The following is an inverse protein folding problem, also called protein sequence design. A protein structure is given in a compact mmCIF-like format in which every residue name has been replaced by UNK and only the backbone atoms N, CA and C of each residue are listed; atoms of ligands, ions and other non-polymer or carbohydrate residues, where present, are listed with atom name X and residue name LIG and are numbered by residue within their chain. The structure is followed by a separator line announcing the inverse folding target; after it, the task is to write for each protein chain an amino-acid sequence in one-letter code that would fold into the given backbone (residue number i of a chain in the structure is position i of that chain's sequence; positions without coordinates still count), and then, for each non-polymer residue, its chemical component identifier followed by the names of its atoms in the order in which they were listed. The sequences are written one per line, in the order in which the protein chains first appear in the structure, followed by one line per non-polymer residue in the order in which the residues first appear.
data_IF_026609154125
#
_entry.id   IF_026609154125
#
_cell.length_a   1.000
_cell.length_b   1.000
_cell.length_c   1.000
_cell.angle_alpha   90.00
_cell.angle_beta   90.00
_cell.angle_gamma   90.00
#
_symmetry.space_group_name_H-M   'P 1'
#
loop_
_entity.id
_entity.type
_entity.pdbx_description
1 polymer ?
#
# COMPACT_ATOMS: atom_id res chain seq x y z
N UNK A 1 27.61 -50.39 86.39
CA UNK A 1 27.61 -50.15 85.31
C UNK A 1 25.89 -49.16 85.66
N UNK A 2 26.32 -47.99 84.60
CA UNK A 2 25.15 -47.06 84.55
C UNK A 2 25.22 -46.33 85.76
N UNK A 3 26.02 -44.41 85.52
CA UNK A 3 25.10 -43.32 85.68
C UNK A 3 26.19 -42.34 84.99
N UNK A 4 25.10 -41.70 84.26
CA UNK A 4 24.93 -39.70 83.81
C UNK A 4 25.91 -39.25 83.55
N UNK A 5 25.09 -38.47 82.62
CA UNK A 5 25.24 -36.88 81.78
C UNK A 5 25.82 -36.90 80.47
N UNK A 6 25.66 -36.50 79.41
CA UNK A 6 25.27 -35.02 79.91
C UNK A 6 23.93 -34.82 78.37
N UNK A 7 22.98 -33.49 78.66
CA UNK A 7 21.78 -33.46 77.74
C UNK A 7 22.97 -32.40 76.92
N UNK A 8 22.33 -33.09 75.59
CA UNK A 8 22.50 -32.26 74.09
C UNK A 8 21.75 -30.69 74.30
N UNK A 9 22.17 -29.98 74.84
CA UNK A 9 21.16 -28.50 74.75
C UNK A 9 21.30 -27.86 73.33
N UNK A 10 20.69 -27.89 72.52
CA UNK A 10 20.20 -27.12 71.10
C UNK A 10 21.14 -25.70 71.14
N UNK A 11 21.88 -25.18 70.62
CA UNK A 11 22.69 -23.73 70.87
C UNK A 11 21.56 -23.03 69.85
N UNK A 12 20.30 -22.32 69.93
CA UNK A 12 19.93 -21.18 69.33
C UNK A 12 20.24 -19.52 69.63
N UNK A 13 20.46 -19.34 68.39
CA UNK A 13 20.85 -17.69 68.46
C UNK A 13 19.85 -16.88 67.56
N UNK A 14 19.89 -15.45 67.75
CA UNK A 14 18.79 -14.87 66.83
C UNK A 14 19.51 -13.43 66.58
N UNK A 15 19.69 -13.39 65.11
CA UNK A 15 19.92 -12.98 64.15
C UNK A 15 19.10 -12.00 63.54
N UNK A 16 19.06 -9.96 63.70
CA UNK A 16 18.33 -9.30 63.48
C UNK A 16 19.01 -8.30 62.31
N UNK A 17 17.86 -8.82 60.97
CA UNK A 17 18.51 -8.30 59.81
C UNK A 17 17.93 -7.10 59.39
N UNK A 18 19.02 -6.23 59.36
CA UNK A 18 18.56 -4.72 58.99
C UNK A 18 19.37 -4.00 57.64
N UNK A 19 18.25 -3.72 56.78
CA UNK A 19 18.42 -3.24 55.03
C UNK A 19 19.34 -2.29 55.30
N UNK A 20 20.10 -1.60 56.25
CA UNK A 20 21.15 -0.36 56.30
C UNK A 20 22.40 -1.10 56.42
N UNK A 21 22.46 -2.56 56.76
CA UNK A 21 23.61 -2.97 56.92
C UNK A 21 23.64 -4.04 55.67
N UNK A 22 25.25 -4.11 55.25
CA UNK A 22 25.41 -4.93 53.65
C UNK A 22 25.15 -6.46 54.11
N UNK A 23 24.81 -6.87 53.49
CA UNK A 23 24.48 -8.41 53.26
C UNK A 23 25.76 -9.23 53.53
N UNK A 24 26.79 -9.07 53.20
CA UNK A 24 28.32 -9.46 53.50
C UNK A 24 28.32 -9.45 54.82
N UNK A 25 27.99 -8.62 55.79
CA UNK A 25 28.62 -8.69 57.15
C UNK A 25 27.39 -9.15 57.80
N UNK A 26 26.25 -9.35 57.67
CA UNK A 26 25.01 -10.31 58.00
C UNK A 26 25.87 -11.79 57.42
N UNK A 27 26.19 -12.35 56.28
CA UNK A 27 26.48 -13.60 55.88
C UNK A 27 28.53 -14.03 57.08
N UNK A 28 28.99 -12.99 57.18
CA UNK A 28 30.47 -13.32 58.17
C UNK A 28 29.82 -13.55 59.29
N UNK A 29 28.73 -12.70 59.97
CA UNK A 29 28.31 -13.09 61.31
C UNK A 29 27.23 -14.26 61.37
N UNK A 30 26.44 -14.23 60.76
CA UNK A 30 25.14 -15.79 60.67
C UNK A 30 26.42 -17.18 60.28
N UNK A 31 27.13 -17.14 59.45
CA UNK A 31 28.70 -17.98 59.20
C UNK A 31 29.26 -18.73 60.45
N UNK A 32 29.47 -17.57 61.12
CA UNK A 32 30.36 -18.00 62.56
C UNK A 32 29.49 -18.44 63.48
N UNK A 33 27.97 -18.54 63.62
CA UNK A 33 26.82 -19.35 64.25
C UNK A 33 26.97 -20.77 63.92
N UNK A 34 26.53 -20.76 62.62
CA UNK A 34 26.43 -21.65 62.12
C UNK A 34 27.89 -23.18 62.01
N UNK A 35 28.66 -22.69 62.13
CA UNK A 35 29.78 -23.07 62.39
C UNK A 35 30.07 -24.32 63.50
N UNK A 36 28.94 -23.70 64.59
CA UNK A 36 29.01 -24.46 66.00
C UNK A 36 28.27 -26.39 66.01
N UNK A 37 28.70 -27.08 66.12
CA UNK A 37 27.82 -28.17 66.37
C UNK A 37 26.54 -27.78 67.11
N UNK A 38 25.27 -28.25 66.58
CA UNK A 38 24.07 -28.64 66.97
C UNK A 38 23.56 -27.11 67.39
N UNK A 39 23.57 -25.90 66.09
CA UNK A 39 23.36 -24.53 66.48
C UNK A 39 21.64 -24.48 65.27
N UNK A 40 20.78 -23.29 65.79
CA UNK A 40 19.84 -23.26 64.94
C UNK A 40 20.05 -21.86 65.37
N UNK A 41 19.74 -20.72 63.60
CA UNK A 41 20.01 -19.99 63.66
C UNK A 41 18.72 -19.27 63.58
N UNK A 42 18.34 -18.34 63.96
CA UNK A 42 16.82 -17.70 63.49
C UNK A 42 17.12 -15.98 62.81
N UNK A 43 16.54 -16.14 61.65
CA UNK A 43 16.93 -14.98 60.56
C UNK A 43 15.83 -14.48 61.32
N UNK A 44 15.79 -12.83 62.08
CA UNK A 44 14.63 -12.00 61.95
C UNK A 44 14.64 -10.40 61.13
N UNK A 45 13.60 -10.81 59.95
CA UNK A 45 13.82 -9.57 59.01
C UNK A 45 12.37 -8.79 59.20
N UNK A 46 12.11 -7.66 59.45
CA UNK A 46 11.11 -6.96 59.34
C UNK A 46 11.03 -6.01 58.23
N UNK A 47 9.62 -5.93 57.74
CA UNK A 47 9.26 -4.73 56.57
C UNK A 47 10.42 -4.62 55.58
N UNK A 48 10.97 -4.11 55.26
CA UNK A 48 12.02 -3.38 54.12
C UNK A 48 13.18 -4.47 54.45
N UNK A 49 13.76 -5.32 55.34
CA UNK A 49 14.66 -5.84 55.31
C UNK A 49 14.16 -7.46 55.29
N UNK A 50 13.14 -7.92 54.81
CA UNK A 50 12.43 -9.07 54.56
C UNK A 50 13.44 -9.51 53.67
N UNK A 51 13.07 -8.87 52.64
CA UNK A 51 14.23 -9.23 51.12
C UNK A 51 15.34 -9.79 51.27
N UNK A 52 16.50 -8.62 52.05
CA UNK A 52 17.54 -8.87 52.59
C UNK A 52 18.10 -9.84 53.10
N UNK A 53 16.43 -10.57 54.53
CA UNK A 53 16.67 -11.47 55.46
C UNK A 53 16.38 -12.73 54.42
N UNK A 54 15.86 -12.86 53.53
CA UNK A 54 15.45 -14.18 52.84
C UNK A 54 16.80 -14.23 51.77
N UNK A 55 17.34 -13.03 51.53
CA UNK A 55 18.74 -13.12 50.75
C UNK A 55 20.50 -13.66 51.02
N UNK A 56 20.31 -13.34 52.13
CA UNK A 56 20.96 -14.02 53.39
C UNK A 56 20.87 -15.23 53.82
N UNK A 57 19.78 -15.46 54.03
CA UNK A 57 19.06 -17.40 54.08
C UNK A 57 19.63 -17.99 53.17
N UNK A 58 19.45 -18.12 51.99
CA UNK A 58 19.53 -18.49 50.76
C UNK A 58 21.24 -18.72 50.51
N UNK A 59 21.89 -17.68 50.76
CA UNK A 59 23.17 -17.24 50.40
C UNK A 59 24.19 -18.17 51.81
N UNK A 60 23.44 -18.68 52.58
CA UNK A 60 24.13 -19.42 53.47
C UNK A 60 23.77 -20.89 53.25
N UNK A 61 22.77 -20.94 52.62
CA UNK A 61 22.58 -22.55 52.18
C UNK A 61 23.35 -23.00 50.74
N UNK A 62 23.70 -21.96 50.23
CA UNK A 62 24.51 -21.80 49.11
C UNK A 62 26.03 -22.28 49.16
N UNK A 63 26.33 -21.45 50.65
CA UNK A 63 27.62 -21.14 50.88
C UNK A 63 27.91 -23.00 51.98
N UNK A 64 26.84 -22.83 52.33
CA UNK A 64 27.23 -24.21 53.36
C UNK A 64 26.62 -25.75 52.71
N UNK A 65 26.43 -25.66 51.00
CA UNK A 65 26.04 -26.90 50.31
C UNK A 65 25.23 -27.41 50.84
N UNK A 66 23.82 -26.56 50.70
CA UNK A 66 22.37 -27.36 51.30
C UNK A 66 22.52 -28.10 52.41
N UNK A 67 23.20 -28.23 53.25
CA UNK A 67 23.21 -29.04 54.62
C UNK A 67 22.67 -28.20 55.66
N UNK A 68 22.45 -27.28 55.29
CA UNK A 68 21.72 -26.00 56.15
C UNK A 68 19.83 -26.48 55.98
N UNK A 69 18.66 -27.14 56.87
CA UNK A 69 17.73 -26.77 56.50
C UNK A 69 16.51 -25.81 56.91
N UNK A 70 16.28 -24.91 56.60
CA UNK A 70 15.58 -23.66 56.42
C UNK A 70 13.46 -24.50 56.92
N UNK A 71 13.24 -23.38 57.99
CA UNK A 71 12.28 -23.33 58.08
C UNK A 71 11.89 -21.80 58.42
N UNK A 72 10.86 -21.60 57.49
CA UNK A 72 10.10 -20.03 57.45
C UNK A 72 8.91 -20.35 58.02
N UNK A 73 9.29 -19.26 59.51
CA UNK A 73 7.74 -18.85 60.12
C UNK A 73 7.42 -17.75 59.47
N UNK A 74 6.34 -17.04 58.83
CA UNK A 74 5.93 -15.64 58.28
C UNK A 74 4.79 -15.53 59.33
N UNK A 75 4.94 -14.71 60.36
CA UNK A 75 3.77 -14.03 60.91
C UNK A 75 3.48 -12.79 60.55
N UNK A 76 2.55 -13.20 59.53
CA UNK A 76 1.62 -11.66 59.11
C UNK A 76 2.88 -11.10 57.82
N UNK A 77 2.71 -11.35 56.43
CA UNK A 77 2.22 -11.09 55.15
C UNK A 77 2.33 -11.92 53.84
N UNK A 78 1.63 -11.64 52.54
CA UNK A 78 2.01 -12.01 51.80
C UNK A 78 3.18 -11.62 51.09
N UNK A 79 3.93 -12.57 50.60
CA UNK A 79 4.68 -12.80 49.62
C UNK A 79 4.58 -12.27 48.10
N UNK A 80 5.14 -10.98 47.53
CA UNK A 80 4.88 -11.30 46.45
C UNK A 80 6.39 -10.37 46.09
N UNK A 81 6.36 -10.33 44.17
CA UNK A 81 7.55 -10.81 43.59
C UNK A 81 8.33 -8.96 43.22
N UNK A 82 9.51 -8.74 43.22
CA UNK A 82 10.05 -7.51 43.70
C UNK A 82 10.03 -6.45 42.64
N UNK A 83 9.32 -6.88 41.37
CA UNK A 83 9.16 -6.19 40.32
C UNK A 83 7.65 -5.38 40.42
N UNK A 84 6.99 -5.03 41.18
CA UNK A 84 5.87 -4.02 41.81
C UNK A 84 5.63 -2.92 41.77
N UNK A 85 5.67 -1.53 41.44
CA UNK A 85 5.39 -0.56 41.89
C UNK A 85 4.27 -0.37 43.63
N UNK A 86 5.25 -0.24 44.26
CA UNK A 86 4.15 -0.05 45.67
C UNK A 86 2.80 0.86 45.57
N UNK A 87 2.76 1.55 44.95
CA UNK A 87 1.01 1.97 45.09
C UNK A 87 0.54 2.32 43.53
N UNK A 88 -0.58 1.60 43.59
CA UNK A 88 -1.93 1.57 41.73
C UNK A 88 -1.76 0.38 41.58
N UNK A 89 -2.78 -0.62 42.61
CA UNK A 89 -3.31 -1.50 42.16
C UNK A 89 -4.29 -1.61 40.55
N UNK A 90 -4.93 -0.84 40.29
CA UNK A 90 -5.67 -0.07 39.43
C UNK A 90 -4.65 -0.57 38.37
N UNK A 91 -3.77 0.44 38.01
CA UNK A 91 -3.28 0.77 36.94
C UNK A 91 -2.08 -0.47 36.72
N UNK A 92 -1.59 -0.92 37.15
CA UNK A 92 -0.92 -2.27 37.16
C UNK A 92 -1.65 -3.19 36.31
N UNK A 93 -2.89 -3.52 36.69
CA UNK A 93 -3.58 -5.26 36.74
C UNK A 93 -4.01 -4.44 35.01
N UNK A 94 -3.92 -2.84 34.70
CA UNK A 94 -4.74 -2.39 33.60
C UNK A 94 -3.63 -2.87 31.75
N UNK A 95 -2.60 -1.90 33.10
CA UNK A 95 -1.22 -1.94 31.82
C UNK A 95 -1.24 -3.29 31.40
N UNK A 96 -1.01 -4.40 32.33
CA UNK A 96 -0.29 -5.82 32.06
C UNK A 96 -1.54 -6.62 30.85
N UNK A 97 -3.12 -6.53 31.03
CA UNK A 97 -4.39 -6.30 30.57
C UNK A 97 -3.87 -6.08 29.17
N UNK A 98 -3.68 -4.86 29.38
CA UNK A 98 -3.33 -3.88 27.76
C UNK A 98 -2.20 -4.88 26.95
N UNK A 99 -0.93 -4.57 27.89
CA UNK A 99 0.43 -5.25 27.13
C UNK A 99 0.18 -6.55 26.16
N UNK A 100 -0.74 -7.39 27.28
CA UNK A 100 -1.42 -8.99 26.75
C UNK A 100 -2.24 -9.49 26.07
N UNK A 101 -3.46 -7.87 25.65
CA UNK A 101 -4.31 -8.02 24.35
C UNK A 101 -3.45 -7.53 23.35
N UNK A 102 -2.96 -6.56 23.44
CA UNK A 102 -2.28 -5.78 21.73
C UNK A 102 -0.97 -6.45 21.79
N UNK A 103 -0.38 -7.27 22.60
CA UNK A 103 1.01 -7.61 22.39
C UNK A 103 2.30 -6.63 22.18
N UNK A 104 2.03 -5.60 22.52
CA UNK A 104 2.98 -4.41 22.20
C UNK A 104 3.85 -3.81 23.50
N UNK A 105 5.00 -3.42 23.85
CA UNK A 105 5.60 -3.54 25.14
C UNK A 105 5.03 -1.21 25.61
N UNK A 106 5.42 -1.26 26.53
CA UNK A 106 5.38 0.53 26.98
C UNK A 106 5.68 0.90 25.37
N UNK A 107 7.31 0.84 25.53
CA UNK A 107 7.71 1.35 24.57
C UNK A 107 7.48 1.75 23.48
N UNK A 108 6.53 0.16 22.63
CA UNK A 108 6.26 0.40 21.33
C UNK A 108 4.48 1.12 21.17
N UNK A 109 4.12 0.99 22.29
CA UNK A 109 2.68 2.15 22.54
C UNK A 109 3.03 2.89 22.82
N UNK A 110 4.26 3.64 23.41
CA UNK A 110 4.29 4.93 23.36
C UNK A 110 4.88 5.65 21.76
N UNK A 111 5.43 5.12 21.16
CA UNK A 111 6.45 5.48 19.95
C UNK A 111 4.73 5.73 19.06
N UNK A 112 3.49 4.50 18.79
CA UNK A 112 2.51 4.45 18.44
C UNK A 112 2.21 6.08 18.65
N UNK A 113 1.36 6.40 19.96
CA UNK A 113 0.74 7.63 20.46
C UNK A 113 1.42 8.93 20.03
N UNK A 114 2.74 9.02 20.30
CA UNK A 114 3.64 9.91 19.41
C UNK A 114 3.45 10.21 18.21
N UNK A 115 3.60 9.31 17.47
CA UNK A 115 3.42 9.28 16.35
C UNK A 115 1.35 9.60 15.70
N UNK A 116 0.85 9.03 16.35
CA UNK A 116 -0.73 8.93 16.15
C UNK A 116 -0.82 10.97 16.61
N UNK A 117 0.02 11.44 17.96
CA UNK A 117 -0.24 13.09 17.72
C UNK A 117 0.27 13.80 17.07
N UNK A 118 1.23 13.47 16.28
CA UNK A 118 2.26 13.81 15.16
C UNK A 118 1.40 13.88 13.76
N UNK A 119 0.35 12.72 13.73
CA UNK A 119 -0.64 12.38 12.15
C UNK A 119 -1.19 13.30 12.56
N UNK A 120 -2.14 13.32 13.84
CA UNK A 120 -3.72 14.25 14.38
C UNK A 120 -3.23 16.07 13.49
N UNK A 121 -1.87 16.37 14.27
CA UNK A 121 -1.47 17.36 13.67
C UNK A 121 -1.45 17.64 12.12
N UNK A 122 -0.46 16.74 11.64
CA UNK A 122 -0.77 16.69 9.96
C UNK A 122 -2.10 16.60 9.76
N UNK A 123 -3.09 16.09 10.09
CA UNK A 123 -4.20 15.58 9.49
C UNK A 123 -4.90 17.26 9.63
N UNK A 124 -4.87 17.70 10.67
CA UNK A 124 -5.45 19.23 11.18
C UNK A 124 -4.96 20.02 10.21
N UNK A 125 -3.52 20.27 10.09
CA UNK A 125 -3.18 21.49 9.01
C UNK A 125 -3.57 20.72 7.78
N UNK A 126 -3.70 19.45 7.11
CA UNK A 126 -4.45 19.37 5.78
C UNK A 126 -5.50 19.71 5.81
N UNK A 127 -6.75 19.48 6.53
CA UNK A 127 -8.10 19.75 6.54
C UNK A 127 -8.13 21.33 6.32
N UNK A 128 -7.38 22.22 7.30
CA UNK A 128 -7.58 23.54 7.13
C UNK A 128 -7.09 23.89 6.26
N UNK A 129 -5.94 23.58 5.53
CA UNK A 129 -5.81 23.73 4.17
C UNK A 129 -6.52 23.73 3.12
N UNK A 130 -7.43 22.49 3.60
CA UNK A 130 -8.35 22.01 2.06
C UNK A 130 -9.95 23.37 2.60
N UNK A 131 -9.82 23.99 3.53
CA UNK A 131 -10.80 24.67 4.00
C UNK A 131 -10.16 26.25 3.66
N UNK A 132 -8.59 26.20 3.33
CA UNK A 132 -8.13 27.45 2.65
C UNK A 132 -7.14 27.35 1.25
N UNK A 133 -7.04 26.98 0.57
CA UNK A 133 -6.20 26.30 -1.00
C UNK A 133 -6.45 26.69 -2.04
N UNK A 134 -6.46 28.68 -1.90
CA UNK A 134 -6.99 29.48 -3.10
C UNK A 134 -5.34 29.91 -3.68
N UNK A 135 -3.99 29.44 -2.89
CA UNK A 135 -3.06 29.80 -3.19
C UNK A 135 -1.87 28.24 -3.06
N UNK A 136 -1.05 28.62 -4.14
CA UNK A 136 0.20 27.07 -4.18
C UNK A 136 -0.10 25.83 -4.61
N UNK A 137 0.18 25.14 -5.40
CA UNK A 137 -0.27 23.87 -6.12
C UNK A 137 1.15 23.30 -5.65
N UNK A 138 1.24 22.29 -4.52
CA UNK A 138 1.99 20.86 -3.93
C UNK A 138 2.40 21.23 -2.63
N UNK A 139 2.74 20.06 -2.30
CA UNK A 139 3.72 19.79 -1.38
C UNK A 139 3.14 19.43 0.21
N UNK A 140 1.33 18.80 0.65
CA UNK A 140 1.38 18.02 1.41
C UNK A 140 0.66 16.49 0.91
N UNK A 141 1.50 15.57 0.46
CA UNK A 141 1.14 14.05 -0.24
C UNK A 141 0.45 13.67 0.63
N UNK A 142 -0.26 12.90 0.54
CA UNK A 142 -1.45 12.22 1.78
C UNK A 142 -0.06 11.14 2.26
N UNK A 143 1.02 10.68 1.92
CA UNK A 143 2.17 10.30 2.42
C UNK A 143 2.94 11.35 3.54
N UNK A 144 2.92 12.13 3.22
CA UNK A 144 3.65 13.17 4.73
C UNK A 144 2.66 12.81 5.39
N UNK A 145 1.50 13.56 5.51
CA UNK A 145 0.04 13.22 6.67
C UNK A 145 0.60 11.83 7.33
N UNK A 146 0.19 10.71 6.59
CA UNK A 146 0.73 9.37 7.21
C UNK A 146 2.07 9.16 7.98
N UNK A 147 3.57 9.91 7.28
CA UNK A 147 4.90 9.67 7.65
C UNK A 147 5.37 9.34 9.38
N UNK A 148 4.64 10.10 10.25
CA UNK A 148 4.69 9.51 11.30
C UNK A 148 4.66 8.56 12.06
N UNK A 149 3.65 8.15 10.97
CA UNK A 149 2.93 6.37 11.37
C UNK A 149 3.76 5.52 10.82
N UNK A 150 4.68 5.97 9.95
CA UNK A 150 5.10 5.13 8.86
C UNK A 150 6.63 5.22 9.28
N UNK A 151 6.78 5.77 10.13
CA UNK A 151 8.58 6.27 10.98
C UNK A 151 8.25 5.13 12.16
N UNK A 152 6.89 5.30 13.19
CA UNK A 152 6.80 4.64 13.79
C UNK A 152 6.94 2.73 13.84
N UNK A 153 6.72 2.66 13.14
CA UNK A 153 6.31 1.11 12.52
C UNK A 153 7.38 0.56 12.05
N UNK A 154 8.62 1.49 11.49
CA UNK A 154 9.85 1.04 11.27
C UNK A 154 10.91 0.90 12.35
N UNK A 155 10.83 1.96 13.24
CA UNK A 155 11.68 2.29 14.80
C UNK A 155 10.80 0.42 15.27
N UNK A 156 9.44 0.35 15.44
CA UNK A 156 9.35 -0.97 16.24
C UNK A 156 9.16 -1.51 15.57
N UNK A 157 9.21 -1.90 14.23
CA UNK A 157 9.76 -3.63 13.47
C UNK A 157 11.27 -3.51 13.96
N UNK A 158 12.41 -2.72 13.94
CA UNK A 158 13.82 -2.20 14.39
C UNK A 158 14.10 -2.83 15.67
N UNK A 159 12.78 -2.57 16.60
CA UNK A 159 13.08 -3.01 17.62
C UNK A 159 12.69 -4.43 17.54
N UNK A 160 11.73 -4.67 17.28
CA UNK A 160 11.34 -6.36 17.42
C UNK A 160 12.19 -7.26 16.60
N UNK A 161 12.92 -7.02 15.89
CA UNK A 161 14.31 -7.59 14.97
C UNK A 161 14.67 -7.79 16.29
N UNK A 162 15.66 -6.62 16.90
CA UNK A 162 16.53 -7.00 18.23
C UNK A 162 15.99 -7.95 19.92
N UNK A 163 14.77 -7.16 19.77
CA UNK A 163 14.64 -8.56 20.82
C UNK A 163 14.01 -9.93 20.58
N UNK A 164 13.76 -9.87 18.94
CA UNK A 164 14.33 -12.02 18.28
C UNK A 164 15.49 -12.10 18.87
N UNK A 165 16.22 -11.60 17.95
CA UNK A 165 17.48 -11.92 17.98
C UNK A 165 17.93 -12.17 19.73
N UNK A 166 17.54 -11.18 20.26
CA UNK A 166 17.54 -11.84 21.91
C UNK A 166 17.14 -12.70 22.46
N UNK A 167 15.72 -13.08 21.94
CA UNK A 167 15.22 -14.06 22.60
C UNK A 167 15.43 -15.16 22.30
N UNK A 168 16.05 -15.64 20.66
CA UNK A 168 16.22 -16.46 19.83
C UNK A 168 17.82 -16.98 20.79
N UNK A 169 18.59 -16.19 21.03
CA UNK A 169 19.84 -16.27 21.97
C UNK A 169 19.40 -17.03 23.74
N UNK A 170 18.49 -16.44 24.06
CA UNK A 170 18.12 -17.05 25.39
C UNK A 170 17.12 -18.21 25.10
N UNK A 171 17.12 -18.64 24.10
CA UNK A 171 15.97 -19.71 24.21
C UNK A 171 14.71 -19.87 24.24
N UNK A 172 13.74 -18.60 24.19
CA UNK A 172 12.20 -18.38 24.49
C UNK A 172 11.92 -17.82 23.01
N UNK A 173 11.68 -18.90 22.29
CA UNK A 173 11.29 -19.24 21.02
C UNK A 173 9.99 -18.75 20.44
N UNK A 174 9.08 -19.38 21.47
CA UNK A 174 7.34 -19.02 21.25
C UNK A 174 7.25 -17.73 21.12
N UNK A 175 7.82 -16.71 22.40
CA UNK A 175 7.67 -14.97 22.43
C UNK A 175 8.11 -14.64 21.19
N UNK A 176 9.30 -14.99 20.65
CA UNK A 176 9.96 -14.59 19.71
C UNK A 176 8.54 -14.87 18.60
N UNK A 177 8.54 -15.49 18.09
CA UNK A 177 7.30 -15.98 17.09
C UNK A 177 6.71 -14.98 17.39
N UNK A 178 5.87 -15.04 18.12
CA UNK A 178 4.67 -14.07 17.94
C UNK A 178 4.87 -12.85 17.98
N UNK A 179 5.68 -11.92 18.55
CA UNK A 179 6.21 -10.56 18.44
C UNK A 179 5.99 -11.15 16.62
N UNK A 180 6.75 -11.61 16.06
CA UNK A 180 7.53 -11.33 14.67
C UNK A 180 6.34 -11.58 13.76
N UNK A 181 5.78 -12.01 13.87
CA UNK A 181 3.89 -11.99 13.70
C UNK A 181 3.32 -11.01 13.22
N UNK A 182 3.13 -10.63 14.83
CA UNK A 182 2.58 -9.47 14.88
C UNK A 182 3.16 -8.27 14.20
N UNK A 183 4.39 -7.89 14.28
CA UNK A 183 5.13 -6.96 13.54
C UNK A 183 4.55 -6.94 11.82
N UNK A 184 4.93 -8.58 11.30
CA UNK A 184 4.76 -8.75 9.98
C UNK A 184 3.25 -8.71 9.48
N UNK A 185 2.32 -8.99 10.15
CA UNK A 185 0.83 -8.43 10.35
C UNK A 185 0.84 -6.85 9.92
N UNK A 186 1.03 -6.07 10.72
CA UNK A 186 1.19 -4.51 10.41
C UNK A 186 2.13 -4.36 9.28
N UNK A 187 3.33 -4.63 9.19
CA UNK A 187 3.65 -4.27 7.42
C UNK A 187 2.95 -4.90 6.39
N UNK A 188 1.79 -5.83 6.12
CA UNK A 188 1.25 -6.73 5.89
C UNK A 188 0.03 -5.33 5.38
N UNK A 189 -0.60 -5.26 6.81
CA UNK A 189 -1.20 -4.17 5.88
C UNK A 189 -0.80 -2.59 5.51
N UNK A 190 0.38 -2.33 5.74
CA UNK A 190 0.86 -1.10 4.57
C UNK A 190 1.10 -1.72 3.41
N UNK A 191 1.68 -2.96 2.74
CA UNK A 191 1.18 -3.30 1.47
C UNK A 191 0.44 -3.30 0.60
N UNK A 192 -0.63 -3.67 1.61
CA UNK A 192 -2.25 -3.45 0.88
C UNK A 192 -2.26 -2.41 1.06
N UNK A 193 -2.21 -1.18 1.58
CA UNK A 193 -2.47 0.04 1.49
C UNK A 193 -1.70 0.44 0.40
N UNK A 194 -0.36 0.20 -0.02
CA UNK A 194 -0.20 0.58 -1.28
C UNK A 194 -0.73 -0.06 -2.45
N UNK A 195 -1.30 -1.13 -2.54
CA UNK A 195 -1.94 -1.77 -3.37
C UNK A 195 -3.38 -1.09 -3.36
N UNK A 196 -3.42 -0.19 -2.52
CA UNK A 196 -4.89 0.04 -3.15
C UNK A 196 -4.52 1.62 -3.92
N UNK A 197 -3.16 2.36 -3.86
CA UNK A 197 -3.38 3.82 -4.60
C UNK A 197 -3.47 2.81 -6.53
N UNK A 198 -4.60 2.96 -6.66
CA UNK A 198 -4.87 3.09 -8.21
C UNK A 198 -4.57 4.01 -9.00
N UNK A 199 -3.97 4.25 -10.40
CA UNK A 199 -4.13 5.39 -11.60
C UNK A 199 -4.52 4.65 -12.45
N UNK A 200 -5.18 5.72 -13.41
CA UNK A 200 -5.89 4.96 -14.75
C UNK A 200 -5.07 6.04 -15.59
N UNK A 201 -4.57 5.32 -17.09
CA UNK A 201 -3.97 5.19 -18.06
C UNK A 201 -5.15 5.02 -19.34
N UNK A 202 -5.65 6.54 -19.78
CA UNK A 202 -6.59 6.44 -21.38
C UNK A 202 -5.82 7.01 -22.16
N UNK A 203 -6.18 5.55 -23.22
CA UNK A 203 -5.82 5.84 -24.36
C UNK A 203 -6.90 6.18 -25.88
N UNK A 204 -7.12 6.95 -26.56
CA UNK A 204 -7.27 6.62 -28.20
C UNK A 204 -6.28 5.99 -28.49
N UNK A 205 -6.39 5.03 -29.51
CA UNK A 205 -6.43 4.37 -30.22
C UNK A 205 -5.53 4.83 -31.67
N UNK A 206 -6.39 5.51 -32.43
CA UNK A 206 -6.28 6.08 -33.67
C UNK A 206 -5.26 7.48 -33.64
N UNK A 207 -4.07 7.66 -34.34
CA UNK A 207 -3.30 8.60 -34.37
C UNK A 207 -2.35 8.60 -33.10
N UNK A 208 -2.65 7.53 -31.99
CA UNK A 208 -2.35 7.86 -30.15
C UNK A 208 -1.51 6.20 -30.31
N UNK A 209 -2.48 5.39 -30.33
CA UNK A 209 -1.13 3.72 -29.83
C UNK A 209 -0.70 3.61 -31.21
N UNK A 210 -1.66 3.87 -32.51
CA UNK A 210 -0.93 3.62 -33.91
C UNK A 210 -0.68 4.85 -34.15
N UNK A 211 0.30 4.55 -35.57
CA UNK A 211 1.15 5.93 -36.06
C UNK A 211 0.20 5.94 -37.12
N UNK A 212 -1.03 6.39 -37.15
CA UNK A 212 -2.07 6.05 -38.50
C UNK A 212 -3.79 6.45 -37.84
N UNK A 213 -4.48 5.89 -39.34
CA UNK A 213 -6.17 5.86 -38.86
C UNK A 213 -6.53 4.36 -39.22
N UNK A 214 -7.05 4.20 -38.61
CA UNK A 214 -7.36 2.58 -39.14
C UNK A 214 -8.65 2.47 -39.97
N UNK A 215 -9.33 3.21 -40.08
CA UNK A 215 -10.50 3.67 -41.06
C UNK A 215 -9.79 4.17 -42.37
N UNK A 216 -8.65 5.18 -42.54
CA UNK A 216 -8.17 5.57 -43.77
C UNK A 216 -7.42 4.54 -44.26
N UNK A 217 -7.32 3.62 -43.15
CA UNK A 217 -6.33 1.70 -43.71
C UNK A 217 -7.40 1.45 -44.55
N UNK A 218 -8.40 0.98 -44.11
CA UNK A 218 -9.32 0.45 -44.18
C UNK A 218 -10.42 0.88 -45.94
N UNK A 219 -10.07 2.37 -45.72
CA UNK A 219 -10.49 2.76 -46.61
C UNK A 219 -9.68 2.87 -48.16
N UNK A 220 -8.56 2.65 -47.74
CA UNK A 220 -7.40 2.48 -48.66
C UNK A 220 -7.70 1.07 -49.88
N UNK A 221 -8.22 0.32 -49.15
CA UNK A 221 -8.23 -0.92 -49.87
C UNK A 221 -9.52 -0.80 -50.94
N UNK A 222 -9.80 0.28 -51.11
CA UNK A 222 -11.26 0.28 -52.26
C UNK A 222 -10.47 1.08 -53.42
N UNK A 223 -9.92 0.39 -54.55
CA UNK A 223 -9.17 0.04 -55.93
C UNK A 223 -10.62 0.01 -57.16
N UNK A 224 -11.47 0.87 -58.05
CA UNK A 224 -10.68 2.75 -58.20
C UNK A 224 -11.26 3.05 -57.35
N UNK A 225 -10.29 4.35 -56.73
CA UNK A 225 -10.93 5.22 -55.75
C UNK A 225 -12.12 5.69 -55.61
N UNK A 226 -12.62 5.80 -57.19
CA UNK A 226 -14.45 6.75 -57.78
C UNK A 226 -15.17 5.84 -57.05
N UNK A 227 -14.85 4.42 -56.58
CA UNK A 227 -15.74 3.74 -55.69
C UNK A 227 -15.91 4.22 -53.91
N UNK A 228 -15.46 4.96 -53.55
CA UNK A 228 -15.37 5.54 -52.46
C UNK A 228 -16.60 6.26 -52.36
N UNK A 229 -17.71 5.93 -51.40
CA UNK A 229 -18.60 7.14 -51.05
C UNK A 229 -18.22 8.39 -50.77
N UNK A 230 -19.63 9.62 -51.28
CA UNK A 230 -18.92 10.75 -51.05
C UNK A 230 -19.49 10.65 -49.14
N UNK A 231 -18.26 11.30 -48.85
CA UNK A 231 -18.74 11.80 -47.21
C UNK A 231 -19.74 12.32 -47.13
N UNK A 232 -19.45 13.25 -47.60
CA UNK A 232 -21.19 14.38 -47.65
C UNK A 232 -22.26 13.72 -47.33
N UNK A 233 -22.43 12.56 -48.30
CA UNK A 233 -24.00 12.08 -47.96
C UNK A 233 -24.26 11.49 -46.15
N UNK A 234 -23.33 11.44 -45.41
CA UNK A 234 -23.27 11.44 -44.05
C UNK A 234 -22.50 12.51 -42.82
N UNK A 235 -23.33 13.41 -43.60
CA UNK A 235 -23.20 14.27 -41.57
C UNK A 235 -23.44 14.09 -40.89
N UNK A 236 -22.10 14.14 -40.20
CA UNK A 236 -21.84 14.20 -38.97
C UNK A 236 -22.00 12.35 -38.34
N UNK A 237 -22.43 11.69 -39.33
CA UNK A 237 -22.74 10.02 -39.12
C UNK A 237 -21.30 9.57 -39.46
N UNK A 238 -20.06 9.24 -38.69
CA UNK A 238 -18.82 8.72 -39.58
C UNK A 238 -19.13 6.81 -39.62
N UNK A 239 -20.01 6.58 -38.50
CA UNK A 239 -20.17 5.39 -38.50
C UNK A 239 -20.88 4.41 -39.22
N UNK A 240 -22.21 5.37 -39.68
CA UNK A 240 -22.65 4.80 -40.61
C UNK A 240 -22.12 5.36 -42.07
N UNK A 241 -21.47 6.01 -42.27
CA UNK A 241 -20.07 6.07 -43.93
C UNK A 241 -19.16 4.75 -43.40
N UNK A 242 -18.79 4.48 -42.07
CA UNK A 242 -18.03 3.22 -42.36
C UNK A 242 -18.79 1.94 -42.36
N UNK A 243 -19.60 2.06 -42.50
CA UNK A 243 -20.68 0.82 -42.51
C UNK A 243 -20.79 0.53 -43.87
N UNK A 244 -21.18 1.79 -44.40
CA UNK A 244 -20.88 2.19 -45.89
C UNK A 244 -19.92 1.33 -46.93
N UNK A 245 -19.07 2.08 -46.28
CA UNK A 245 -17.52 1.68 -46.93
C UNK A 245 -17.22 0.16 -46.94
N UNK A 246 -17.53 -0.58 -45.59
CA UNK A 246 -17.55 -1.97 -45.44
C UNK A 246 -18.76 -3.23 -46.44
N UNK A 247 -20.08 -2.11 -46.88
CA UNK A 247 -20.69 -2.79 -47.68
C UNK A 247 -19.87 -2.57 -49.23
N UNK A 248 -18.94 -1.96 -49.45
CA UNK A 248 -18.57 -1.68 -50.27
C UNK A 248 -17.30 -2.38 -50.62
N UNK A 249 -16.53 -2.30 -50.05
CA UNK A 249 -15.33 -3.36 -49.55
C UNK A 249 -16.21 -5.22 -50.03
N UNK A 250 -17.46 -5.26 -49.75
CA UNK A 250 -17.44 -6.65 -49.94
C UNK A 250 -18.15 -6.80 -51.23
N UNK A 251 -19.23 -5.96 -51.74
CA UNK A 251 -18.96 -5.99 -53.47
C UNK A 251 -17.57 -5.71 -53.77
N UNK A 252 -16.50 -5.50 -53.76
CA UNK A 252 -15.37 -5.72 -54.39
C UNK A 252 -15.02 -7.14 -54.30
N UNK A 253 -15.44 -7.74 -53.50
CA UNK A 253 -14.92 -9.46 -52.56
C UNK A 253 -13.84 -9.12 -52.08
N UNK A 254 -13.95 -7.81 -51.48
CA UNK A 254 -12.94 -8.32 -50.11
C UNK A 254 -13.12 -8.63 -49.16
N UNK A 255 -12.58 -9.46 -48.67
CA UNK A 255 -12.51 -10.50 -47.36
C UNK A 255 -12.61 -9.56 -46.13
N UNK A 256 -13.58 -10.17 -44.79
CA UNK A 256 -13.14 -8.80 -43.89
C UNK A 256 -12.39 -9.34 -43.11
N UNK A 257 -11.80 -10.38 -43.52
CA UNK A 257 -10.33 -10.92 -42.31
C UNK A 257 -9.17 -10.03 -43.49
N UNK A 258 -9.30 -9.54 -44.73
CA UNK A 258 -8.25 -8.81 -45.04
C UNK A 258 -8.32 -7.79 -44.64
N UNK A 259 -9.78 -7.36 -44.49
CA UNK A 259 -9.44 -5.62 -43.99
C UNK A 259 -8.74 -5.21 -42.54
N UNK A 260 -9.19 -6.57 -41.64
CA UNK A 260 -8.90 -6.36 -40.29
C UNK A 260 -7.10 -6.49 -40.39
N UNK A 261 -6.89 -7.16 -41.27
CA UNK A 261 -5.47 -8.06 -41.02
C UNK A 261 -4.57 -6.12 -41.65
N UNK A 262 -5.21 -5.73 -42.40
CA UNK A 262 -4.33 -4.48 -42.82
C UNK A 262 -3.92 -3.81 -42.03
N UNK A 263 -5.37 -3.24 -40.90
CA UNK A 263 -5.33 -2.73 -39.16
C UNK A 263 -4.32 -3.59 -38.44
N UNK A 264 -4.31 -4.79 -38.43
CA UNK A 264 -3.44 -5.23 -37.61
C UNK A 264 -2.47 -5.30 -37.76
N UNK A 265 -1.78 -5.10 -39.48
CA UNK A 265 -0.50 -4.91 -39.56
C UNK A 265 0.66 -3.34 -39.34
N UNK A 266 -0.68 -2.32 -38.96
CA UNK A 266 -0.24 -0.83 -38.67
C UNK A 266 0.95 -0.75 -37.71
N UNK A 267 1.50 0.05 -37.84
CA UNK A 267 2.78 0.39 -36.91
C UNK A 267 2.25 1.17 -35.36
N UNK A 268 2.81 0.60 -34.17
CA UNK A 268 2.36 1.67 -33.01
C UNK A 268 2.90 3.39 -33.19
N UNK A 269 2.89 4.11 -32.39
CA UNK A 269 3.37 5.17 -32.13
C UNK A 269 4.77 4.90 -31.55
N UNK A 270 5.95 5.11 -31.85
CA UNK A 270 7.20 4.89 -31.70
C UNK A 270 6.89 4.54 -29.81
N UNK A 271 7.60 3.88 -29.37
CA UNK A 271 7.70 3.58 -27.88
C UNK A 271 6.50 3.24 -27.51
N UNK A 272 5.16 3.05 -27.89
CA UNK A 272 3.95 3.16 -26.91
C UNK A 272 3.79 2.20 -26.27
N UNK A 273 3.78 1.00 -27.24
CA UNK A 273 3.89 -0.58 -25.88
C UNK A 273 4.51 -0.69 -25.22
N UNK A 274 5.95 -0.21 -25.71
CA UNK A 274 7.15 0.29 -24.01
C UNK A 274 6.20 0.86 -22.95
N UNK A 275 5.51 1.74 -23.24
CA UNK A 275 4.88 2.78 -22.70
C UNK A 275 3.53 2.20 -21.99
N UNK A 276 2.78 1.29 -22.27
CA UNK A 276 1.56 0.30 -22.00
C UNK A 276 2.07 -0.34 -21.22
N UNK A 277 3.03 -0.74 -20.91
CA UNK A 277 3.74 -2.21 -20.60
C UNK A 277 4.49 -1.42 -18.92
N UNK A 278 4.74 0.05 -19.44
CA UNK A 278 5.54 0.16 -17.77
C UNK A 278 4.29 0.86 -17.11
N UNK A 279 2.98 1.15 -17.58
CA UNK A 279 2.28 1.72 -17.10
C UNK A 279 1.28 0.36 -16.31
N UNK A 280 1.23 -0.56 -16.93
CA UNK A 280 0.67 -2.34 -16.31
C UNK A 280 1.48 -1.91 -15.22
N UNK A 281 2.59 -2.40 -15.27
CA UNK A 281 3.23 -2.79 -14.19
C UNK A 281 3.69 -1.99 -12.89
N UNK A 282 3.29 -0.26 -12.88
CA UNK A 282 3.55 0.37 -12.12
C UNK A 282 2.01 0.40 -11.79
N UNK A 283 1.17 -0.59 -11.62
CA UNK A 283 -0.52 0.27 -10.99
C UNK A 283 -0.87 0.71 -11.68
N UNK A 284 -1.11 1.05 -13.14
CA UNK A 284 -2.75 1.80 -13.84
C UNK A 284 -3.21 0.53 -14.14
N UNK A 285 -4.15 1.11 -14.51
CA UNK A 285 -5.74 0.14 -15.00
C UNK A 285 -5.25 1.37 -16.64
N UNK A 286 -4.92 0.27 -17.38
CA UNK A 286 -4.72 1.18 -18.77
C UNK A 286 -6.15 0.41 -19.66
N UNK A 287 -6.64 1.36 -20.02
CA UNK A 287 -8.05 1.24 -20.35
C UNK A 287 -7.74 2.01 -21.92
N UNK A 288 -8.54 1.63 -22.73
CA UNK A 288 -8.61 2.24 -24.51
C UNK A 288 -10.06 2.84 -24.51
N UNK A 289 -10.35 4.42 -24.90
CA UNK A 289 -11.64 4.82 -25.20
C UNK A 289 -11.46 5.33 -26.61
N UNK A 290 -12.24 4.29 -27.38
CA UNK A 290 -11.73 4.98 -29.22
C UNK A 290 -12.85 4.69 -29.92
N UNK A 291 -13.46 6.20 -30.89
CA UNK A 291 -13.90 6.03 -31.96
C UNK A 291 -13.63 4.97 -33.10
N UNK A 292 -12.93 4.36 -33.21
CA UNK A 292 -12.66 3.07 -34.33
C UNK A 292 -13.44 1.61 -33.91
N UNK A 293 -13.61 0.66 -33.48
CA UNK A 293 -14.33 -0.16 -33.53
C UNK A 293 -13.83 -1.51 -33.14
N UNK A 294 -14.03 -2.62 -32.44
CA UNK A 294 -14.09 -3.65 -31.82
C UNK A 294 -12.57 -4.54 -32.28
N UNK A 295 -12.83 -4.58 -33.37
CA UNK A 295 -12.34 -6.43 -34.32
C UNK A 295 -10.97 -5.26 -34.75
N UNK A 296 -11.59 -3.99 -34.85
CA UNK A 296 -9.64 -3.14 -35.20
C UNK A 296 -8.59 -3.46 -34.03
N UNK A 297 -9.31 -3.02 -33.08
CA UNK A 297 -8.15 -2.58 -31.47
C UNK A 297 -8.29 -3.87 -31.23
N UNK A 298 -9.23 -4.91 -30.90
CA UNK A 298 -8.81 -6.07 -30.28
C UNK A 298 -7.62 -7.33 -31.33
N UNK A 299 -7.66 -7.09 -32.46
CA UNK A 299 -6.77 -7.88 -33.48
C UNK A 299 -5.93 -7.37 -33.65
N UNK A 300 -5.18 -5.77 -33.18
CA UNK A 300 -4.29 -5.36 -33.24
C UNK A 300 -3.14 -5.25 -31.96
N UNK A 301 -4.05 -5.32 -30.57
CA UNK A 301 -3.54 -5.51 -29.69
C UNK A 301 -3.24 -7.09 -29.13
N UNK A 302 -4.24 -7.72 -30.02
CA UNK A 302 -3.51 -9.25 -29.44
C UNK A 302 -2.20 -10.07 -30.79
N UNK A 303 -2.21 -8.81 -31.67
CA UNK A 303 -0.66 -9.22 -32.39
C UNK A 303 0.51 -8.40 -31.47
N UNK A 304 0.07 -7.04 -31.28
CA UNK A 304 1.09 -6.29 -30.74
C UNK A 304 1.35 -7.31 -28.90
N UNK A 305 0.61 -8.22 -28.70
CA UNK A 305 0.99 -8.79 -27.04
C UNK A 305 0.93 -7.62 -26.42
N UNK A 306 -0.54 -6.92 -26.37
CA UNK A 306 -1.07 -6.16 -25.30
C UNK A 306 -2.54 -6.16 -25.04
N UNK A 307 -2.70 -7.54 -25.04
CA UNK A 307 -4.40 -7.88 -24.37
C UNK A 307 -3.96 -8.22 -22.86
N UNK A 308 -2.98 -8.77 -22.78
CA UNK A 308 -2.79 -8.47 -21.18
C UNK A 308 -2.55 -7.18 -20.46
N UNK A 309 -2.33 -6.48 -21.12
CA UNK A 309 -1.70 -5.09 -20.23
C UNK A 309 -3.31 -3.76 -20.68
N UNK A 310 -4.08 -3.98 -21.42
CA UNK A 310 -4.96 -3.27 -21.24
C UNK A 310 -6.22 -3.97 -20.44
N UNK A 311 -6.68 -3.33 -19.84
CA UNK A 311 -8.03 -4.06 -18.97
C UNK A 311 -8.92 -3.96 -19.56
N UNK A 312 -9.56 -2.97 -19.99
CA UNK A 312 -10.64 -2.47 -20.83
C UNK A 312 -10.91 -2.22 -22.32
N UNK A 313 -11.82 -2.22 -23.10
CA UNK A 313 -12.05 -1.21 -24.12
C UNK A 313 -13.43 -0.20 -24.20
N UNK A 314 -13.17 0.88 -24.72
CA UNK A 314 -14.56 1.28 -24.82
C UNK A 314 -14.54 1.26 -26.51
N UNK A 315 -15.33 1.31 -26.82
CA UNK A 315 -15.54 1.36 -28.38
C UNK A 315 -16.92 0.80 -29.14
N UNK A 316 -16.76 1.15 -30.30
CA UNK A 316 -17.74 0.95 -31.37
C UNK A 316 -17.85 -0.90 -31.82
N UNK A 317 -19.22 -1.31 -31.44
CA UNK A 317 -18.77 -2.76 -31.46
C UNK A 317 -18.71 -3.22 -32.94
N UNK A 318 -18.38 -4.31 -33.33
CA UNK A 318 -17.95 -4.36 -34.89
C UNK A 318 -18.17 -6.12 -34.41
N UNK A 319 -18.80 -6.81 -35.27
CA UNK A 319 -18.95 -8.12 -36.02
C UNK A 319 -18.99 -8.51 -36.95
N UNK A 320 -18.23 -9.99 -37.69
CA UNK A 320 -17.97 -10.50 -38.90
C UNK A 320 -19.93 -10.91 -39.39
N UNK A 321 -20.28 -10.81 -40.34
CA UNK A 321 -21.72 -11.36 -41.31
C UNK A 321 -21.37 -11.77 -42.05
N UNK A 322 -21.46 -12.21 -43.08
CA UNK A 322 -21.76 -12.35 -44.53
C UNK A 322 -20.64 -12.37 -44.89
N UNK A 323 -19.09 -11.89 -43.90
CA UNK A 323 -18.33 -11.25 -44.99
C UNK A 323 -18.17 -10.46 -45.26
N UNK A 324 -18.79 -9.42 -44.41
CA UNK A 324 -18.90 -7.93 -44.25
C UNK A 324 -19.03 -7.78 -42.37
N UNK A 325 -18.10 -6.78 -42.81
CA UNK A 325 -17.92 -5.94 -40.82
C UNK A 325 -19.32 -5.10 -40.82
N UNK A 326 -20.00 -5.54 -39.53
CA UNK A 326 -21.44 -4.87 -39.03
C UNK A 326 -20.79 -4.21 -37.88
N UNK A 327 -20.82 -2.40 -38.25
CA UNK A 327 -20.79 -1.96 -36.88
C UNK A 327 -21.55 -1.19 -36.68
N UNK A 328 -21.93 -0.97 -34.95
CA UNK A 328 -23.26 -0.51 -34.14
C UNK A 328 -21.89 1.17 -33.43
N UNK A 329 -23.05 2.29 -33.10
CA UNK A 329 -22.66 2.60 -32.12
C UNK A 329 -22.49 2.15 -30.86
N UNK A 330 -21.13 2.18 -29.71
CA UNK A 330 -21.40 2.16 -28.47
C UNK A 330 -22.05 2.63 -27.56
N UNK A 331 -22.70 3.98 -27.93
CA UNK A 331 -23.66 4.60 -27.22
C UNK A 331 -24.62 5.24 -27.91
N UNK A 332 -25.89 5.87 -27.97
CA UNK A 332 -26.22 6.83 -28.30
C UNK A 332 -26.29 8.22 -27.78
N UNK A 333 -25.49 9.22 -27.82
CA UNK A 333 -25.12 10.23 -27.03
C UNK A 333 -25.83 11.53 -27.76
N UNK A 334 -26.64 12.46 -27.46
CA UNK A 334 -26.85 13.99 -27.52
C UNK A 334 -26.49 14.96 -26.96
N UNK A 335 -26.01 14.80 -25.81
CA UNK A 335 -25.87 16.12 -24.58
C UNK A 335 -24.28 16.54 -25.31
N UNK A 336 -23.28 16.00 -25.51
CA UNK A 336 -21.53 16.41 -25.52
C UNK A 336 -21.36 17.14 -27.06
N UNK A 337 -21.04 18.15 -27.18
CA UNK A 337 -20.66 18.91 -28.16
C UNK A 337 -19.47 19.16 -28.44
N UNK A 338 -18.32 17.85 -27.93
CA UNK A 338 -16.82 17.42 -28.40
C UNK A 338 -16.94 16.36 -28.92
N UNK A 339 -17.91 15.12 -28.70
CA UNK A 339 -17.66 14.18 -28.67
C UNK A 339 -18.76 13.57 -30.07
N UNK A 340 -18.70 12.65 -31.26
CA UNK A 340 -19.86 11.84 -32.02
C UNK A 340 -20.37 11.70 -31.17
N UNK A 341 -21.97 11.30 -32.28
CA UNK A 341 -23.09 10.64 -31.27
C UNK A 341 -23.11 9.34 -30.96
N UNK A 342 -22.15 9.00 -31.48
CA UNK A 342 -21.81 6.93 -31.08
C UNK A 342 -21.30 6.91 -29.99
N UNK A 343 -20.47 7.63 -29.59
CA UNK A 343 -19.80 7.83 -27.99
C UNK A 343 -19.27 9.10 -27.31
N UNK A 344 -19.33 9.33 -26.00
CA UNK A 344 -18.70 10.12 -25.27
C UNK A 344 -17.89 9.45 -24.27
N UNK A 345 -16.62 10.19 -24.73
CA UNK A 345 -14.66 9.67 -24.12
C UNK A 345 -15.01 10.36 -23.03
N UNK A 346 -15.81 11.66 -22.53
CA UNK A 346 -15.94 11.58 -21.34
C UNK A 346 -16.68 11.67 -20.08
N UNK A 347 -18.05 10.67 -20.91
CA UNK A 347 -18.73 9.86 -20.22
C UNK A 347 -18.39 8.50 -19.86
N UNK A 348 -17.42 8.02 -20.76
CA UNK A 348 -16.53 6.51 -20.68
C UNK A 348 -15.86 6.76 -19.28
N UNK A 349 -14.63 8.16 -18.95
CA UNK A 349 -14.13 8.02 -18.38
C UNK A 349 -14.81 7.98 -16.54
N UNK A 350 -15.88 8.87 -16.28
CA UNK A 350 -16.52 9.20 -15.81
C UNK A 350 -17.29 7.87 -15.32
N UNK A 351 -17.77 7.05 -15.94
CA UNK A 351 -18.36 5.86 -15.83
C UNK A 351 -17.35 4.65 -15.60
N UNK A 352 -16.40 4.38 -16.35
CA UNK A 352 -15.29 3.91 -15.68
C UNK A 352 -15.06 4.36 -14.17
N UNK A 353 -14.88 5.07 -13.49
CA UNK A 353 -14.49 5.99 -12.45
C UNK A 353 -15.45 5.34 -11.68
N UNK A 354 -17.17 5.73 -11.75
CA UNK A 354 -17.50 5.28 -10.68
C UNK A 354 -18.20 3.55 -11.16
N UNK A 355 -18.07 3.02 -11.73
CA UNK A 355 -18.41 1.39 -12.04
C UNK A 355 -17.63 0.62 -10.90
N UNK A 356 -16.52 0.78 -11.26
CA UNK A 356 -14.89 -0.41 -11.05
C UNK A 356 -15.12 0.35 -9.34
N UNK A 357 -16.09 0.61 -8.69
CA UNK A 357 -15.77 1.42 -7.46
C UNK A 357 -14.30 1.68 -6.56
N UNK A 358 -13.37 1.78 -7.66
CA UNK A 358 -12.28 2.23 -7.55
C UNK A 358 -11.74 3.82 -7.72
N UNK A 359 -11.15 4.07 -6.23
CA UNK A 359 -10.39 5.58 -6.44
C UNK A 359 -9.44 5.38 -6.93
N UNK A 360 -9.06 6.36 -8.75
CA UNK A 360 -7.87 6.46 -8.71
C UNK A 360 -7.87 8.36 -8.54
N UNK A 361 -5.98 7.96 -7.76
CA UNK A 361 -5.89 8.89 -7.44
C UNK A 361 -4.83 9.93 -8.60
N UNK A 362 -4.53 9.62 -10.00
CA UNK A 362 -4.68 9.98 -10.73
C UNK A 362 -4.93 9.53 -12.08
N UNK A 363 -5.10 10.51 -13.29
CA UNK A 363 -5.38 9.73 -14.27
C UNK A 363 -4.64 10.82 -15.63
N UNK A 364 -3.63 10.04 -16.04
CA UNK A 364 -3.02 9.82 -17.28
C UNK A 364 -4.04 9.65 -18.85
N UNK A 365 -4.15 10.96 -19.23
CA UNK A 365 -5.15 10.78 -20.89
C UNK A 365 -4.25 10.92 -21.92
N UNK A 366 -4.28 9.98 -23.07
CA UNK A 366 -3.32 10.40 -23.82
C UNK A 366 -4.42 10.31 -25.04
N UNK A 367 -4.47 11.28 -26.09
CA UNK A 367 -5.04 11.81 -27.39
C UNK A 367 -4.69 12.79 -28.37
N UNK A 368 -5.25 12.71 -29.09
CA UNK A 368 -4.76 13.12 -30.24
C UNK A 368 -6.41 14.52 -31.21
N UNK A 369 -7.28 14.21 -30.95
CA UNK A 369 -8.31 14.40 -31.72
C UNK A 369 -9.27 15.22 -31.26
N UNK A 370 -10.25 15.83 -32.11
CA UNK A 370 -11.45 16.92 -31.13
C UNK A 370 -12.16 16.11 -30.36
N UNK A 371 -12.69 14.92 -30.68
CA UNK A 371 -13.63 14.16 -29.44
C UNK A 371 -12.59 13.95 -27.77
N UNK A 372 -11.34 14.14 -28.05
CA UNK A 372 -10.79 14.19 -26.28
C UNK A 372 -10.70 15.50 -25.70
N UNK A 373 -11.07 16.17 -26.76
CA UNK A 373 -11.01 17.67 -25.20
C UNK A 373 -12.08 17.05 -24.60
N UNK A 374 -13.29 16.73 -24.58
CA UNK A 374 -14.60 16.23 -23.83
C UNK A 374 -13.99 15.55 -22.37
N UNK A 375 -12.92 14.60 -22.09
CA UNK A 375 -12.60 13.99 -20.85
C UNK A 375 -11.61 14.68 -21.01
N UNK A 376 -10.59 15.58 -21.64
CA UNK A 376 -9.59 16.76 -20.84
C UNK A 376 -10.35 17.55 -20.37
N UNK A 377 -11.62 18.36 -20.51
CA UNK A 377 -11.83 19.06 -19.84
C UNK A 377 -12.68 18.65 -18.32
N UNK A 378 -12.63 17.86 -18.21
CA UNK A 378 -13.12 16.99 -16.75
C UNK A 378 -12.55 16.58 -16.00
N UNK A 379 -11.10 17.27 -16.18
CA UNK A 379 -9.68 16.15 -15.81
C UNK A 379 -9.56 17.61 -14.61
N UNK A 380 -8.82 16.89 -13.20
CA UNK A 380 -8.36 17.84 -12.35
C UNK A 380 -7.10 17.96 -12.15
N UNK A 381 -6.45 18.88 -11.51
CA UNK A 381 -5.09 19.60 -11.12
C UNK A 381 -3.82 18.50 -10.56
N UNK A 382 -4.65 17.36 -10.36
CA UNK A 382 -3.99 16.32 -9.95
C UNK A 382 -3.30 15.79 -11.62
N UNK A 383 -4.06 15.21 -12.99
CA UNK A 383 -4.13 14.88 -13.89
C UNK A 383 -2.80 15.20 -14.87
N UNK A 384 -3.20 14.50 -16.01
CA UNK A 384 -1.88 15.20 -16.87
C UNK A 384 -2.72 14.45 -18.05
N UNK A 385 -2.42 15.41 -19.05
CA UNK A 385 -2.98 14.91 -20.06
C UNK A 385 -1.56 15.33 -21.56
N UNK A 386 -2.01 14.00 -22.29
CA UNK A 386 -0.33 14.06 -22.99
C UNK A 386 -1.27 14.14 -24.29
N UNK A 387 -1.64 15.44 -25.10
CA UNK A 387 -1.92 15.89 -26.49
C UNK A 387 -1.04 15.28 -27.21
N UNK A 388 -1.40 14.71 -28.75
CA UNK A 388 -0.23 14.37 -29.40
C UNK A 388 0.02 15.98 -30.13
N UNK A 389 1.20 16.05 -30.37
CA UNK A 389 2.34 16.96 -30.37
C UNK A 389 1.61 18.06 -32.22
N UNK A 390 1.20 18.78 -32.14
CA UNK A 390 0.32 18.91 -33.58
C UNK A 390 -0.27 18.54 -33.97
N UNK A 391 -1.28 17.94 -33.29
CA UNK A 391 -3.07 17.52 -33.59
C UNK A 391 -4.15 18.27 -32.90
N UNK A 392 -5.17 17.72 -33.57
CA UNK A 392 -6.40 18.63 -32.80
C UNK A 392 -6.22 19.04 -31.14
N UNK A 393 -6.34 18.21 -30.47
CA UNK A 393 -5.97 18.26 -29.51
C UNK A 393 -5.14 19.27 -28.66
N UNK A 394 -3.92 19.17 -29.22
CA UNK A 394 -2.64 19.95 -28.79
C UNK A 394 -3.30 21.00 -29.48
N UNK A 395 -4.01 21.49 -30.66
CA UNK A 395 -4.34 23.01 -31.01
C UNK A 395 -5.37 23.14 -30.11
N UNK A 396 -6.61 22.40 -29.61
CA UNK A 396 -7.92 22.98 -28.80
C UNK A 396 -6.97 23.41 -27.44
N UNK A 397 -6.15 22.82 -26.93
CA UNK A 397 -5.46 22.98 -25.56
C UNK A 397 -5.01 24.75 -25.36
N UNK A 398 -4.89 25.06 -26.99
CA UNK A 398 -4.15 26.60 -26.59
C UNK A 398 -5.48 27.49 -26.61
N UNK A 399 -6.48 26.98 -26.41
CA UNK A 399 -7.49 28.24 -26.69
C UNK A 399 -8.71 27.62 -25.54
N UNK A 400 -8.54 26.31 -24.67
CA UNK A 400 -9.53 25.88 -24.03
C UNK A 400 -8.47 25.96 -22.68
N UNK A 401 -8.85 26.03 -21.43
CA UNK A 401 -8.47 25.51 -20.40
C UNK A 401 -9.00 24.55 -19.80
N UNK A 402 -7.64 23.05 -19.31
CA UNK A 402 -8.14 22.52 -18.00
C UNK A 402 -7.68 22.98 -17.06
N UNK A 403 -7.76 22.12 -15.89
CA UNK A 403 -6.97 22.03 -14.32
C UNK A 403 -6.24 21.25 -14.85
N UNK A 404 -6.19 20.28 -15.20
CA UNK A 404 -4.95 19.13 -15.58
C UNK A 404 -3.51 19.85 -16.05
N UNK A 405 -2.74 18.89 -15.59
CA UNK A 405 -1.06 19.54 -16.64
C UNK A 405 -1.37 19.07 -17.79
N UNK A 406 -1.15 19.76 -18.80
CA UNK A 406 -1.00 19.85 -20.40
C UNK A 406 1.17 19.34 -20.45
N UNK A 407 1.16 18.13 -21.07
CA UNK A 407 2.11 17.54 -21.65
C UNK A 407 2.52 17.24 -23.09
N UNK A 408 2.25 18.01 -24.18
CA UNK A 408 2.50 17.69 -25.53
C UNK A 408 3.48 16.57 -25.76
N UNK A 409 3.50 15.45 -26.59
CA UNK A 409 4.24 14.48 -26.81
C UNK A 409 4.41 14.31 -28.40
N UNK A 410 5.53 13.25 -28.55
CA UNK A 410 6.01 13.22 -30.10
C UNK A 410 6.10 11.64 -30.04
N UNK A 411 6.45 10.99 -28.80
CA UNK A 411 6.55 10.00 -29.24
C UNK A 411 6.21 8.86 -27.65
N UNK A 412 5.62 7.67 -27.81
CA UNK A 412 5.57 7.02 -26.25
C UNK A 412 7.17 7.11 -25.27
N UNK A 413 8.36 7.22 -26.03
CA UNK A 413 9.16 7.07 -25.20
C UNK A 413 9.72 8.15 -24.55
N UNK A 414 9.12 9.51 -24.94
CA UNK A 414 9.05 10.59 -24.49
C UNK A 414 8.42 10.39 -23.13
N UNK A 415 7.39 9.98 -23.82
CA UNK A 415 6.10 10.04 -22.15
C UNK A 415 7.15 9.12 -21.49
N UNK A 416 7.31 7.65 -21.44
CA UNK A 416 8.20 7.22 -20.71
C UNK A 416 9.05 7.90 -19.86
N UNK A 417 10.48 8.36 -20.72
CA UNK A 417 11.33 8.70 -19.88
C UNK A 417 10.63 10.39 -18.95
N UNK A 418 9.61 10.91 -19.37
CA UNK A 418 9.05 12.06 -18.63
C UNK A 418 8.28 11.35 -17.52
N UNK A 419 7.60 10.35 -17.19
CA UNK A 419 6.64 9.96 -16.37
C UNK A 419 8.09 8.77 -15.26
N UNK A 420 9.32 8.66 -16.03
CA UNK A 420 10.28 8.01 -14.83
C UNK A 420 11.01 9.37 -14.56
N UNK A 421 11.28 10.02 -14.76
CA UNK A 421 12.13 11.37 -14.24
C UNK A 421 10.97 11.83 -13.24
N UNK A 422 9.67 11.81 -13.37
CA UNK A 422 8.62 11.88 -12.64
C UNK A 422 8.66 11.09 -11.15
N UNK A 423 8.61 9.90 -11.48
CA UNK A 423 8.68 8.74 -10.25
C UNK A 423 7.41 8.16 -10.67
N UNK A 424 6.83 8.34 -11.25
CA UNK A 424 5.13 8.11 -11.62
C UNK A 424 5.55 6.45 -12.21
N UNK A 425 6.67 6.21 -12.85
CA UNK A 425 7.11 4.46 -12.97
C UNK A 425 7.93 4.72 -13.10
N UNK A 426 8.36 3.26 -12.29
CA UNK A 426 9.83 2.72 -11.68
C UNK A 426 10.31 1.84 -12.60
N UNK A 427 11.37 1.88 -12.93
CA UNK A 427 12.57 1.31 -13.67
C UNK A 427 12.38 -0.31 -13.46
#
# INVERSE_FOLDING_TARGET
MSSLSASDSVLVKELFVSSKTPVQCHLTRAAKHLELDNSVLILNGLGKAIITTIDVALKLQEKFHNTIKLDIQTSTADIKDILEPLNEDDDYEARTQLVRWLGLTMFEMLVHLIALLIFTIFLALRLDDVAFASTSPGSYDIWIVFSPLFVADALCTYFNIIVLIRLYIEGHIKEAIARTIWSSALLFVWALFKELEKMLAVFDFDHTIIDGNSDVEAIGLINPTSLIPDRKIFPNNWTQYMQRIFDVLKTNEILAEQIINVVTSMRPNYGMPKLMRALNENNFDVIVASDSNSLFIYNWLKHNKLTDVVSCIYTNPATVVDNTIKIEPYTVQTKCEWCNSNMCKGAIVEEHVLNTNKKYDKILYFGDGHNDLCPVLKLTKNDIVFPRLGYILDNLLKTHTTPAKVMPWCSGEYIYEFLKSTKLIST
#
